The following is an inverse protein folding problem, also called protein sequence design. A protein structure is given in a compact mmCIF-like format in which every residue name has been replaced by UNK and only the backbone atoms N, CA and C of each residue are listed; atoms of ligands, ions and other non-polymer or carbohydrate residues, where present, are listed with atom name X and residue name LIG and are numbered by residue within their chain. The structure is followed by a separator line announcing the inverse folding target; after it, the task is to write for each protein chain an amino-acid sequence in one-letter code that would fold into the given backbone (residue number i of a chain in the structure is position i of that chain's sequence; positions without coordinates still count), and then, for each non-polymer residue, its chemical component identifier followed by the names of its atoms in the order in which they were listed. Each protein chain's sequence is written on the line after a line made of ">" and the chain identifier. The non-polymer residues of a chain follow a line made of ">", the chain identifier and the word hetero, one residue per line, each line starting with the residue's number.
data_IF_365543152913
#
_entry.id   IF_365543152913
#
_cell.length_a   1.000
_cell.length_b   1.000
_cell.length_c   1.000
_cell.angle_alpha   90.00
_cell.angle_beta   90.00
_cell.angle_gamma   90.00
#
_symmetry.space_group_name_H-M   'P 1'
#
loop_
_entity.id
_entity.type
_entity.pdbx_description
1 polymer ?
#
# COMPACT_ATOMS: atom_id res chain seq x y z
N UNK A 1 13.29 8.13 -16.72
CA UNK A 1 13.01 6.93 -17.38
C UNK A 1 14.36 6.50 -17.69
N UNK A 2 14.38 7.23 -18.80
CA UNK A 2 16.31 6.46 -19.31
C UNK A 2 17.10 5.59 -18.29
N UNK A 3 17.67 6.22 -17.29
CA UNK A 3 18.27 5.82 -15.92
C UNK A 3 17.44 4.82 -15.49
N UNK A 4 16.64 4.28 -15.25
CA UNK A 4 16.04 2.86 -14.64
C UNK A 4 16.08 1.98 -15.87
N UNK A 5 15.59 2.31 -16.95
CA UNK A 5 15.54 1.01 -17.85
C UNK A 5 17.18 0.65 -18.05
N UNK A 6 18.32 2.16 -18.02
CA UNK A 6 19.86 1.57 -18.14
C UNK A 6 20.03 0.41 -16.73
N UNK A 7 19.57 0.86 -15.73
CA UNK A 7 19.73 0.51 -13.75
C UNK A 7 19.26 -0.85 -14.45
N UNK A 8 18.84 -1.38 -14.83
CA UNK A 8 17.53 -3.22 -15.05
C UNK A 8 19.15 -3.99 -16.13
N UNK A 9 19.31 -3.18 -17.15
CA UNK A 9 20.17 -4.16 -18.00
C UNK A 9 21.82 -4.05 -17.55
N UNK A 10 22.01 -2.91 -17.24
CA UNK A 10 23.12 -2.58 -16.43
C UNK A 10 23.34 -3.91 -15.53
N UNK A 11 22.63 -3.67 -14.69
CA UNK A 11 22.96 -5.24 -13.30
C UNK A 11 23.19 -6.00 -13.89
N UNK A 12 22.78 -6.65 -15.27
CA UNK A 12 23.27 -7.97 -15.38
C UNK A 12 24.62 -7.72 -16.05
N UNK A 13 25.14 -6.79 -16.54
CA UNK A 13 26.27 -6.84 -16.77
C UNK A 13 27.17 -6.60 -15.93
N UNK A 14 26.91 -5.70 -14.76
CA UNK A 14 27.52 -5.42 -13.83
C UNK A 14 27.95 -7.46 -12.89
N UNK A 15 27.43 -8.46 -13.36
CA UNK A 15 27.55 -9.64 -13.17
C UNK A 15 29.05 -10.11 -13.81
N UNK A 16 29.31 -9.95 -14.86
CA UNK A 16 30.36 -9.94 -15.91
C UNK A 16 31.69 -9.38 -15.07
N UNK A 17 31.43 -7.96 -14.81
CA UNK A 17 32.45 -7.06 -14.42
C UNK A 17 32.49 -7.75 -13.26
N UNK A 18 32.28 -7.91 -12.24
CA UNK A 18 32.72 -8.34 -10.99
C UNK A 18 33.03 -9.66 -11.52
N UNK A 19 32.60 -10.52 -12.45
CA UNK A 19 33.00 -11.74 -12.40
C UNK A 19 32.60 -12.45 -11.08
N UNK A 20 31.09 -12.58 -10.99
CA UNK A 20 30.67 -12.76 -10.00
C UNK A 20 29.18 -13.20 -10.53
N UNK A 21 28.84 -14.96 -10.71
CA UNK A 21 27.55 -14.56 -11.50
C UNK A 21 26.19 -15.28 -10.31
N UNK A 22 25.19 -14.89 -10.07
CA UNK A 22 24.38 -14.83 -9.48
C UNK A 22 23.69 -16.43 -9.60
N UNK A 23 22.54 -17.04 -8.17
CA UNK A 23 22.24 -18.03 -8.79
C UNK A 23 20.82 -17.55 -9.04
N UNK A 24 20.10 -16.47 -8.29
CA UNK A 24 18.75 -15.87 -8.40
C UNK A 24 19.45 -14.65 -8.24
N UNK A 25 17.97 -13.94 -9.80
CA UNK A 25 17.77 -12.46 -9.57
C UNK A 25 16.24 -12.24 -9.18
N UNK A 26 16.53 -11.28 -8.21
CA UNK A 26 15.31 -11.12 -7.55
C UNK A 26 14.73 -9.77 -7.90
N UNK A 27 13.78 -9.31 -9.30
CA UNK A 27 12.94 -7.90 -9.82
C UNK A 27 11.73 -7.70 -8.71
N UNK A 28 11.78 -6.52 -8.16
CA UNK A 28 11.01 -6.09 -7.66
C UNK A 28 10.29 -4.62 -8.66
N UNK A 29 9.28 -4.98 -9.26
CA UNK A 29 8.44 -4.38 -10.06
C UNK A 29 8.85 -3.55 -11.60
N UNK A 30 8.01 -3.05 -12.21
CA UNK A 30 8.83 -2.36 -13.74
C UNK A 30 9.70 -1.94 -13.84
N UNK A 31 10.37 -1.53 -12.55
CA UNK A 31 11.68 -0.73 -12.26
C UNK A 31 12.80 -1.85 -12.56
N UNK A 32 12.97 -3.09 -12.84
CA UNK A 32 14.21 -3.49 -12.55
C UNK A 32 13.42 -4.94 -13.31
N UNK A 33 12.22 -4.87 -13.66
CA UNK A 33 11.35 -6.29 -14.67
C UNK A 33 12.20 -6.64 -16.21
N UNK A 34 13.18 -5.87 -16.82
CA UNK A 34 13.96 -5.45 -17.45
C UNK A 34 15.12 -6.33 -17.64
N UNK A 35 15.70 -6.88 -16.05
CA UNK A 35 16.84 -7.65 -16.03
C UNK A 35 16.41 -8.92 -16.01
N UNK A 36 14.80 -9.54 -15.78
CA UNK A 36 14.38 -11.11 -15.88
C UNK A 36 14.05 -11.31 -17.46
N UNK A 37 13.72 -10.47 -18.26
CA UNK A 37 13.65 -10.46 -19.69
C UNK A 37 15.31 -10.36 -20.40
N UNK A 38 16.05 -9.60 -19.81
CA UNK A 38 17.62 -9.89 -20.71
C UNK A 38 18.15 -10.73 -19.83
N UNK A 39 18.06 -11.14 -19.20
CA UNK A 39 18.18 -12.74 -18.90
C UNK A 39 17.62 -13.45 -19.44
N UNK A 40 16.58 -13.86 -20.06
CA UNK A 40 15.69 -14.86 -20.66
C UNK A 40 16.47 -14.78 -21.98
N UNK A 41 16.52 -13.75 -22.69
CA UNK A 41 16.93 -13.70 -23.75
C UNK A 41 18.50 -14.06 -24.12
N UNK A 42 19.36 -13.33 -23.24
CA UNK A 42 20.88 -13.70 -23.38
C UNK A 42 21.01 -14.52 -23.31
N UNK A 43 19.96 -15.70 -22.49
CA UNK A 43 20.49 -17.50 -22.31
C UNK A 43 20.02 -17.74 -23.68
N UNK A 44 19.40 -17.39 -24.81
CA UNK A 44 18.90 -17.62 -26.33
C UNK A 44 20.00 -17.69 -27.08
N UNK A 45 21.06 -16.45 -27.18
CA UNK A 45 22.05 -16.49 -28.01
C UNK A 45 23.07 -17.11 -27.33
N UNK A 46 23.49 -17.19 -26.17
CA UNK A 46 24.77 -17.61 -26.03
C UNK A 46 25.21 -18.44 -25.13
N UNK A 47 24.09 -19.82 -24.88
CA UNK A 47 24.01 -21.04 -23.94
C UNK A 47 24.28 -20.49 -22.62
N UNK A 48 24.10 -19.68 -21.98
CA UNK A 48 24.29 -19.12 -20.47
C UNK A 48 23.72 -20.19 -19.97
N UNK A 49 24.31 -20.17 -18.82
CA UNK A 49 23.92 -20.94 -17.94
C UNK A 49 22.43 -20.31 -17.12
N UNK A 50 21.50 -21.04 -16.79
CA UNK A 50 20.19 -20.83 -16.05
C UNK A 50 20.43 -19.82 -14.81
N UNK A 51 20.35 -18.33 -14.64
CA UNK A 51 20.02 -18.30 -13.24
C UNK A 51 18.32 -17.76 -13.10
N UNK A 52 17.86 -18.36 -11.90
CA UNK A 52 16.41 -18.19 -11.82
C UNK A 52 15.93 -17.08 -11.70
N UNK A 53 14.78 -16.71 -11.83
CA UNK A 53 14.28 -15.55 -12.03
C UNK A 53 13.00 -14.76 -10.75
N UNK A 54 12.93 -14.69 -10.09
CA UNK A 54 11.94 -14.10 -9.49
C UNK A 54 11.06 -12.59 -8.93
N UNK A 55 9.91 -12.27 -9.85
CA UNK A 55 9.59 -11.03 -9.66
C UNK A 55 8.17 -10.63 -8.92
N UNK A 56 8.75 -9.55 -7.70
CA UNK A 56 7.61 -9.24 -6.77
C UNK A 56 6.75 -8.36 -7.46
N UNK A 57 5.73 -8.55 -7.42
CA UNK A 57 4.35 -7.41 -7.77
C UNK A 57 4.02 -6.78 -6.43
N UNK A 58 4.44 -4.88 -6.68
CA UNK A 58 3.34 -3.95 -5.51
C UNK A 58 2.26 -3.97 -6.25
N UNK A 59 2.21 -3.81 -6.88
CA UNK A 59 1.00 -2.65 -7.57
C UNK A 59 0.96 -2.75 -9.24
N UNK A 60 -0.06 -3.45 -9.44
CA UNK A 60 -0.05 -3.97 -11.07
C UNK A 60 -0.45 -3.33 -11.74
N UNK A 61 -1.13 -2.06 -11.87
CA UNK A 61 -1.28 -0.87 -12.60
C UNK A 61 -0.12 0.06 -13.23
N UNK A 62 0.79 -0.14 -12.64
CA UNK A 62 2.14 0.75 -12.55
C UNK A 62 3.09 -0.58 -13.09
N UNK A 63 2.52 -0.64 -14.90
CA UNK A 63 3.09 -1.03 -15.99
C UNK A 63 4.65 -0.76 -16.02
N UNK A 64 5.25 0.42 -16.03
CA UNK A 64 5.62 1.44 -16.67
C UNK A 64 5.48 1.33 -17.92
N UNK A 65 6.39 2.39 -18.08
CA UNK A 65 6.94 2.95 -19.89
C UNK A 65 6.80 1.91 -20.91
N UNK A 66 6.89 2.38 -22.20
CA UNK A 66 6.91 1.80 -23.47
C UNK A 66 8.47 1.55 -23.94
N UNK A 67 9.04 0.15 -23.77
CA UNK A 67 10.63 -0.49 -24.19
C UNK A 67 10.62 -0.54 -25.83
N UNK A 68 10.17 -0.34 -26.58
CA UNK A 68 10.47 -0.39 -27.56
C UNK A 68 11.95 -0.30 -28.12
N UNK A 69 11.54 1.30 -28.32
CA UNK A 69 12.85 1.92 -28.55
C UNK A 69 14.88 1.37 -27.32
N UNK A 70 14.28 1.09 -26.25
CA UNK A 70 15.32 0.62 -25.63
C UNK A 70 15.77 -0.43 -25.71
N UNK A 71 14.87 -1.44 -26.07
CA UNK A 71 14.83 -2.77 -26.89
C UNK A 71 15.64 -3.10 -27.90
N UNK A 72 15.68 -2.17 -29.03
CA UNK A 72 15.99 -2.20 -30.36
C UNK A 72 17.29 -1.52 -30.34
N UNK A 73 17.65 -0.51 -28.90
CA UNK A 73 19.17 0.66 -28.76
C UNK A 73 19.65 -1.23 -28.93
N UNK A 74 19.51 -1.86 -27.55
CA UNK A 74 20.22 -3.24 -27.41
C UNK A 74 20.16 -4.59 -27.88
N UNK A 75 19.69 -4.13 -29.26
CA UNK A 75 19.35 -5.38 -30.26
C UNK A 75 18.71 -6.38 -29.24
N UNK A 76 17.59 -6.03 -28.69
CA UNK A 76 17.01 -7.12 -27.76
C UNK A 76 15.59 -7.46 -28.69
N UNK A 77 15.30 -8.67 -29.03
CA UNK A 77 13.85 -8.99 -29.67
C UNK A 77 13.11 -8.71 -29.43
N UNK A 78 11.85 -8.27 -29.39
CA UNK A 78 10.17 -8.96 -28.41
C UNK A 78 10.43 -9.99 -29.14
N UNK A 79 10.15 -10.83 -27.90
CA UNK A 79 9.76 -12.74 -27.72
C UNK A 79 8.55 -12.61 -28.20
N UNK A 80 8.46 -14.03 -28.73
CA UNK A 80 7.04 -14.55 -29.25
C UNK A 80 6.40 -14.80 -27.51
N UNK A 81 5.50 -14.15 -27.18
CA UNK A 81 4.98 -14.27 -26.10
C UNK A 81 3.44 -15.15 -26.27
N UNK A 82 2.79 -15.29 -25.34
CA UNK A 82 1.62 -15.55 -24.76
C UNK A 82 0.43 -13.97 -24.08
N UNK A 83 1.43 -13.10 -23.55
CA UNK A 83 1.28 -11.90 -23.24
C UNK A 83 0.27 -10.90 -24.51
N UNK A 84 -0.73 -10.24 -24.08
CA UNK A 84 -1.43 -9.52 -24.79
C UNK A 84 -0.58 -8.47 -25.65
N UNK A 85 -0.73 -7.98 -27.03
CA UNK A 85 0.32 -7.15 -27.59
C UNK A 85 0.46 -6.13 -27.24
N UNK A 86 -0.47 -5.47 -26.40
CA UNK A 86 0.15 -4.03 -25.65
C UNK A 86 0.85 -4.56 -23.94
N UNK A 87 0.95 -4.99 -24.16
CA UNK A 87 1.89 -5.38 -22.58
C UNK A 87 3.30 -6.02 -23.14
N UNK A 88 3.10 -6.25 -24.50
CA UNK A 88 4.40 -6.53 -24.90
C UNK A 88 5.71 -5.22 -24.55
N UNK A 89 4.72 -4.48 -25.00
CA UNK A 89 5.49 -2.92 -24.87
C UNK A 89 5.75 -2.78 -23.67
N UNK A 90 5.67 -3.28 -22.31
CA UNK A 90 5.73 -2.47 -20.93
C UNK A 90 6.73 -3.54 -20.33
N UNK A 91 7.49 -2.66 -19.32
CA UNK A 91 8.69 -3.79 -18.94
C UNK A 91 8.53 -4.63 -17.62
N UNK A 92 7.17 -4.23 -17.13
CA UNK A 92 6.53 -5.14 -16.31
C UNK A 92 5.76 -6.88 -16.68
N UNK A 93 5.09 -6.65 -17.72
CA UNK A 93 4.63 -7.89 -17.81
C UNK A 93 5.66 -9.01 -19.20
N UNK A 94 6.63 -7.73 -19.64
CA UNK A 94 7.61 -8.60 -20.29
C UNK A 94 8.69 -9.47 -18.95
N UNK A 95 8.86 -8.65 -18.06
CA UNK A 95 9.42 -9.26 -16.50
C UNK A 95 8.77 -10.47 -16.10
N UNK A 96 7.52 -10.29 -16.07
CA UNK A 96 6.83 -11.28 -15.55
C UNK A 96 6.53 -12.76 -16.10
N UNK A 97 6.70 -12.65 -17.66
CA UNK A 97 6.65 -13.66 -18.64
C UNK A 97 7.89 -14.33 -18.44
N UNK A 98 9.47 -13.52 -18.19
CA UNK A 98 10.04 -14.06 -18.58
C UNK A 98 10.86 -14.35 -16.76
N UNK A 99 9.48 -14.19 -16.05
CA UNK A 99 10.53 -14.70 -14.71
C UNK A 99 10.27 -16.72 -14.02
N UNK A 100 10.89 -17.05 -13.56
CA UNK A 100 10.23 -18.21 -12.89
C UNK A 100 9.17 -18.56 -12.25
N UNK A 101 9.51 -17.37 -10.81
CA UNK A 101 8.35 -17.45 -9.97
C UNK A 101 7.84 -16.02 -10.08
N UNK A 102 6.60 -16.03 -9.27
CA UNK A 102 5.83 -14.49 -9.21
C UNK A 102 5.59 -14.40 -7.98
N UNK A 103 5.68 -13.25 -7.09
CA UNK A 103 5.12 -13.15 -5.81
C UNK A 103 4.72 -11.89 -5.78
N UNK A 104 3.25 -12.10 -5.35
CA UNK A 104 2.38 -11.13 -4.79
C UNK A 104 2.82 -10.72 -3.79
N UNK A 105 2.49 -9.37 -3.34
CA UNK A 105 2.78 -8.91 -1.92
C UNK A 105 1.76 -8.93 -0.67
N UNK A 106 1.00 -9.98 -0.80
CA UNK A 106 -0.43 -10.45 0.01
C UNK A 106 -1.02 -11.77 -0.91
N UNK A 107 -1.22 -12.74 0.31
CA UNK A 107 -2.30 -14.20 -0.46
C UNK A 107 -3.16 -13.08 -0.91
N UNK A 108 -3.96 -12.54 -0.68
CA UNK A 108 -5.77 -12.21 -1.27
C UNK A 108 -5.03 -11.82 -2.08
N UNK A 109 -4.06 -10.67 -2.52
CA UNK A 109 -3.85 -9.96 -3.72
C UNK A 109 -3.33 -10.97 -4.94
N UNK A 110 -2.78 -11.73 -4.54
CA UNK A 110 -2.31 -12.98 -5.47
C UNK A 110 -3.29 -13.34 -6.40
N UNK A 111 -4.08 -14.40 -5.27
CA UNK A 111 -5.47 -14.62 -5.67
C UNK A 111 -6.65 -13.37 -6.47
N UNK A 112 -6.86 -12.05 -6.16
CA UNK A 112 -7.57 -10.95 -6.72
C UNK A 112 -6.98 -10.98 -8.43
N UNK A 113 -5.43 -10.92 -8.70
CA UNK A 113 -4.81 -10.35 -9.79
C UNK A 113 -5.22 -11.46 -10.77
N UNK A 114 -6.08 -12.51 -10.23
CA UNK A 114 -6.75 -13.91 -11.20
C UNK A 114 -7.45 -13.53 -12.31
N UNK A 115 -8.39 -12.09 -11.29
CA UNK A 115 -9.76 -11.88 -11.74
C UNK A 115 -9.82 -10.46 -12.81
N UNK A 116 -10.15 -10.38 -13.73
CA UNK A 116 -10.48 -9.35 -14.16
C UNK A 116 -10.54 -7.65 -13.58
N UNK A 117 -11.26 -7.65 -12.52
CA UNK A 117 -11.62 -6.47 -11.86
C UNK A 117 -10.27 -6.02 -10.97
N UNK A 118 -9.34 -7.25 -10.81
CA UNK A 118 -7.70 -6.56 -10.34
C UNK A 118 -6.72 -7.12 -11.47
N UNK A 119 -7.02 -7.74 -11.75
CA UNK A 119 -5.96 -8.53 -13.16
C UNK A 119 -4.97 -7.16 -14.15
N UNK A 120 -5.80 -6.15 -14.00
CA UNK A 120 -5.39 -4.96 -15.06
C UNK A 120 -4.90 -5.73 -16.68
N UNK A 121 -5.83 -6.20 -17.41
CA UNK A 121 -5.80 -7.23 -18.22
C UNK A 121 -5.10 -8.10 -18.75
N UNK A 122 -4.42 -8.41 -17.79
CA UNK A 122 -2.89 -9.88 -17.23
C UNK A 122 -3.98 -10.88 -16.79
N UNK A 123 -4.94 -10.57 -16.32
CA UNK A 123 -5.60 -11.95 -15.56
C UNK A 123 -5.78 -12.90 -16.00
N UNK A 124 -5.70 -13.51 -17.30
CA UNK A 124 -5.46 -14.87 -18.17
C UNK A 124 -4.03 -15.16 -18.04
N UNK A 125 -2.95 -14.03 -18.35
CA UNK A 125 -1.85 -14.51 -17.96
C UNK A 125 -1.40 -14.85 -16.42
N UNK A 126 -2.17 -14.75 -15.29
CA UNK A 126 -1.60 -14.96 -14.55
C UNK A 126 -2.15 -16.54 -14.32
N UNK A 127 -3.42 -16.22 -15.06
CA UNK A 127 -4.06 -17.92 -14.64
C UNK A 127 -3.25 -19.07 -15.05
N UNK A 128 -2.08 -18.87 -16.45
CA UNK A 128 -1.67 -20.31 -16.26
C UNK A 128 -0.25 -19.83 -16.24
N UNK A 129 0.02 -19.00 -15.59
CA UNK A 129 0.96 -18.75 -14.10
C UNK A 129 0.80 -18.72 -12.70
N UNK A 130 -0.48 -19.89 -12.15
CA UNK A 130 -1.04 -20.16 -11.34
C UNK A 130 -0.23 -21.17 -10.31
N UNK A 131 0.02 -22.10 -11.21
CA UNK A 131 1.40 -22.81 -10.35
C UNK A 131 2.53 -22.12 -9.69
N UNK A 132 3.22 -20.75 -10.24
CA UNK A 132 4.72 -20.08 -10.30
C UNK A 132 4.17 -18.88 -9.35
N UNK A 133 2.94 -18.54 -9.60
CA UNK A 133 2.16 -17.35 -8.05
C UNK A 133 2.04 -17.42 -6.85
N UNK A 134 2.78 -17.03 -6.32
CA UNK A 134 2.50 -16.79 -4.29
C UNK A 134 2.25 -15.34 -4.01
N UNK A 135 1.45 -15.73 -2.46
CA UNK A 135 1.67 -14.49 -2.19
C UNK A 135 2.10 -14.64 -0.83
N UNK A 136 2.85 -13.39 -0.78
CA UNK A 136 3.96 -13.30 0.86
C UNK A 136 3.96 -11.81 1.16
N UNK A 137 3.24 -12.00 2.26
CA UNK A 137 2.97 -10.73 2.82
C UNK A 137 3.79 -9.66 3.12
N UNK A 138 4.19 -8.54 3.38
CA UNK A 138 5.01 -7.45 3.25
C UNK A 138 5.15 -7.18 4.75
N UNK A 139 6.06 -6.82 5.55
CA UNK A 139 6.83 -6.66 6.67
C UNK A 139 6.67 -5.25 6.90
N UNK A 140 6.84 -4.82 7.74
CA UNK A 140 7.39 -3.35 8.28
C UNK A 140 9.02 -3.41 9.03
N UNK A 141 9.82 -2.66 9.32
CA UNK A 141 10.75 -2.40 9.90
C UNK A 141 10.45 -1.78 11.09
N UNK A 142 10.58 -3.36 12.21
CA UNK A 142 9.74 -2.66 13.48
C UNK A 142 10.86 -1.72 14.51
N UNK A 143 12.37 -1.89 14.13
CA UNK A 143 12.90 -1.34 15.19
C UNK A 143 12.76 0.41 14.20
N UNK A 144 12.70 0.82 13.41
CA UNK A 144 12.36 2.13 13.14
C UNK A 144 10.98 2.09 13.02
N UNK A 145 10.01 1.72 13.31
CA UNK A 145 8.79 1.80 13.64
C UNK A 145 8.30 1.09 15.06
N UNK A 146 9.18 2.12 15.83
CA UNK A 146 8.88 1.66 17.73
C UNK A 146 8.75 2.64 18.40
N UNK A 147 7.37 2.75 18.52
CA UNK A 147 6.63 3.74 19.64
C UNK A 147 7.88 3.87 21.22
N UNK A 148 8.62 2.90 21.46
CA UNK A 148 9.41 2.89 22.84
C UNK A 148 10.70 3.51 22.11
N UNK A 149 10.65 3.76 21.12
CA UNK A 149 12.10 4.54 20.63
C UNK A 149 12.20 5.49 19.31
N UNK A 150 11.10 6.04 18.43
CA UNK A 150 10.58 6.73 18.11
C UNK A 150 10.42 8.14 18.25
N UNK A 151 11.91 8.97 17.54
CA UNK A 151 12.03 10.31 18.00
C UNK A 151 10.87 11.09 17.65
N UNK A 152 10.02 10.58 16.62
CA UNK A 152 9.35 11.24 15.59
C UNK A 152 7.96 11.95 16.56
N UNK A 153 7.72 11.04 17.63
CA UNK A 153 6.30 11.20 18.82
C UNK A 153 7.19 11.73 19.66
N UNK A 154 5.76 12.52 20.38
CA UNK A 154 6.29 14.16 21.59
C UNK A 154 6.49 12.89 22.59
N UNK A 155 5.74 11.70 23.04
CA UNK A 155 6.39 10.68 23.93
C UNK A 155 6.41 9.04 23.86
N UNK A 156 7.74 8.77 24.32
CA UNK A 156 7.41 7.21 23.80
C UNK A 156 7.07 6.36 25.19
N UNK A 157 6.29 5.19 24.70
CA UNK A 157 5.40 4.26 25.38
C UNK A 157 5.20 2.56 24.53
N UNK A 158 5.23 1.75 25.42
CA UNK A 158 5.30 0.67 24.87
C UNK A 158 3.90 -0.36 25.55
N UNK A 159 4.15 -1.27 25.25
CA UNK A 159 2.98 -2.30 25.84
C UNK A 159 2.48 -1.92 27.16
N UNK A 160 3.61 -1.79 28.10
CA UNK A 160 3.49 -1.69 29.56
C UNK A 160 3.09 -0.26 29.81
N UNK A 161 3.25 0.95 29.14
CA UNK A 161 2.67 2.37 29.47
C UNK A 161 1.79 2.64 28.37
N UNK A 162 0.85 1.89 28.12
CA UNK A 162 0.12 2.21 26.34
C UNK A 162 -0.99 3.94 27.66
N UNK A 163 -1.33 4.24 28.50
CA UNK A 163 -1.82 5.17 28.70
C UNK A 163 -1.04 6.63 28.70
N UNK A 164 0.54 6.57 28.32
CA UNK A 164 1.48 7.68 27.88
C UNK A 164 0.97 8.01 25.89
N UNK A 165 -0.21 7.08 25.43
CA UNK A 165 -0.74 7.44 24.34
C UNK A 165 -1.37 8.63 24.48
N UNK A 166 -2.10 9.02 25.48
CA UNK A 166 -2.81 10.14 25.71
C UNK A 166 -1.82 11.32 25.83
N UNK A 167 -0.79 11.24 26.18
CA UNK A 167 -0.05 12.66 25.88
C UNK A 167 0.26 13.26 24.47
N UNK A 168 0.80 11.89 23.82
CA UNK A 168 0.66 12.07 22.68
C UNK A 168 -0.38 12.46 21.44
N UNK A 169 -1.48 12.07 21.85
CA UNK A 169 -3.19 12.85 21.48
C UNK A 169 -3.02 13.79 22.01
N UNK A 170 -3.10 14.07 23.04
CA UNK A 170 -2.93 15.92 23.33
C UNK A 170 -2.59 16.94 22.46
N UNK A 171 -0.79 16.12 22.44
CA UNK A 171 -0.09 16.95 21.48
C UNK A 171 -0.52 17.14 20.29
N UNK A 172 -1.49 16.19 19.35
CA UNK A 172 -1.38 16.40 18.17
C UNK A 172 -2.93 17.38 18.32
N UNK A 173 -4.12 17.22 19.36
CA UNK A 173 -5.24 18.03 19.68
C UNK A 173 -4.73 19.12 19.48
N UNK A 174 -3.39 19.46 20.42
CA UNK A 174 -3.09 20.85 20.47
C UNK A 174 -2.52 21.52 18.92
N UNK A 175 -1.23 20.54 18.15
CA UNK A 175 -1.02 21.02 17.19
C UNK A 175 -1.91 21.63 16.20
N UNK A 176 -3.16 20.76 16.05
CA UNK A 176 -4.03 21.04 15.28
C UNK A 176 -5.43 22.22 15.86
N UNK A 177 -4.88 22.78 16.78
CA UNK A 177 -6.18 23.11 17.17
C UNK A 177 -7.60 22.65 17.76
N UNK A 178 -7.12 21.48 18.07
CA UNK A 178 -8.57 20.29 18.27
C UNK A 178 -8.83 21.31 19.30
N UNK A 179 -10.60 20.90 20.00
CA UNK A 179 -10.91 20.98 21.89
C UNK A 179 -9.82 19.51 22.03
N UNK A 180 -9.57 19.53 23.79
CA UNK A 180 -8.50 18.88 24.15
C UNK A 180 -9.62 18.20 24.96
N UNK A 181 -10.15 16.71 24.64
CA UNK A 181 -10.27 15.92 25.55
C UNK A 181 -9.94 14.42 25.16
N UNK A 182 -9.85 13.47 26.04
CA UNK A 182 -9.20 12.10 25.73
C UNK A 182 -10.66 11.18 25.23
N UNK A 183 -11.52 11.51 25.64
CA UNK A 183 -12.44 10.55 25.41
C UNK A 183 -13.40 10.80 24.28
N UNK A 184 -12.73 12.23 23.70
CA UNK A 184 -13.44 12.40 22.41
C UNK A 184 -12.50 11.38 20.94
N UNK A 185 -13.04 10.48 20.03
CA UNK A 185 -12.16 9.52 19.41
C UNK A 185 -11.58 10.19 18.43
N UNK A 186 -10.19 10.10 17.82
CA UNK A 186 -9.66 10.73 16.73
C UNK A 186 -8.92 9.50 15.98
N UNK A 187 -9.80 9.75 14.76
CA UNK A 187 -9.51 9.04 13.38
C UNK A 187 -8.57 9.69 12.53
N UNK A 188 -7.50 9.09 12.23
CA UNK A 188 -6.31 9.44 11.24
C UNK A 188 -6.80 8.71 10.12
N UNK A 189 -6.17 9.58 9.01
CA UNK A 189 -6.60 9.37 7.54
C UNK A 189 -5.24 9.34 7.04
N UNK A 190 -4.04 8.80 6.61
CA UNK A 190 -2.89 8.74 6.03
C UNK A 190 -2.74 8.20 4.50
N UNK A 191 -2.63 8.86 3.51
CA UNK A 191 -3.37 8.64 2.08
C UNK A 191 -2.32 9.07 0.97
N UNK A 192 -2.24 8.78 -0.02
CA UNK A 192 -2.23 9.32 -0.93
C UNK A 192 -3.50 9.76 -1.81
N UNK A 193 -3.77 11.22 -2.05
CA UNK A 193 -5.28 11.78 -2.61
C UNK A 193 -5.33 11.35 -3.94
N UNK A 194 -5.79 9.76 -3.72
CA UNK A 194 -6.22 8.94 -5.02
C UNK A 194 -7.50 8.41 -4.47
N UNK A 195 -8.55 8.20 -5.67
CA UNK A 195 -9.97 7.39 -5.89
C UNK A 195 -9.58 6.45 -5.36
N UNK A 196 -8.17 5.47 -5.84
CA UNK A 196 -7.79 4.13 -5.86
C UNK A 196 -7.81 3.74 -3.93
N UNK A 197 -7.73 4.59 -3.63
CA UNK A 197 -7.23 5.23 -1.94
C UNK A 197 -8.76 4.76 -0.89
N UNK A 198 -9.97 5.31 -1.67
CA UNK A 198 -11.41 5.60 -1.14
C UNK A 198 -11.75 6.72 -0.43
N UNK A 199 -10.13 8.04 -0.24
CA UNK A 199 -10.58 9.09 0.53
C UNK A 199 -11.79 10.01 0.26
N UNK A 200 -12.34 9.56 -0.70
CA UNK A 200 -13.88 10.27 -1.23
C UNK A 200 -14.78 9.25 -0.25
N UNK A 201 -14.70 8.20 -0.27
CA UNK A 201 -15.64 7.47 0.71
C UNK A 201 -15.63 8.06 2.08
N UNK A 202 -14.11 8.27 2.46
CA UNK A 202 -14.08 8.46 3.82
C UNK A 202 -15.05 9.89 3.89
N UNK A 203 -14.42 10.85 3.20
CA UNK A 203 -14.85 12.41 2.89
C UNK A 203 -16.71 12.52 3.20
N UNK A 204 -17.41 11.58 2.50
CA UNK A 204 -18.78 11.04 2.54
C UNK A 204 -18.89 10.64 4.00
N UNK A 205 -18.58 9.55 4.24
CA UNK A 205 -18.67 9.23 5.76
C UNK A 205 -18.33 10.11 7.02
N UNK A 206 -17.52 10.77 7.03
CA UNK A 206 -16.87 12.44 7.87
C UNK A 206 -18.25 13.40 7.35
N UNK A 207 -18.84 13.65 6.55
CA UNK A 207 -19.80 14.42 6.10
C UNK A 207 -21.26 14.28 6.85
N UNK A 208 -21.12 12.72 6.80
CA UNK A 208 -22.39 12.32 7.28
C UNK A 208 -22.69 12.23 9.08
N UNK A 209 -21.31 11.37 9.26
CA UNK A 209 -21.44 11.73 10.87
C UNK A 209 -21.15 12.78 11.97
N UNK A 210 -21.54 14.20 11.48
CA UNK A 210 -21.68 15.50 11.68
C UNK A 210 -22.39 15.51 13.46
N UNK A 211 -23.30 15.02 13.36
CA UNK A 211 -23.62 14.90 15.12
C UNK A 211 -22.93 14.27 16.05
N UNK A 212 -22.20 13.59 15.41
CA UNK A 212 -21.21 12.37 16.45
C UNK A 212 -19.95 13.42 16.54
N UNK A 213 -19.70 12.91 18.64
CA UNK A 213 -18.70 13.86 18.99
C UNK A 213 -17.56 12.85 18.36
N UNK A 214 -16.58 13.05 17.40
CA UNK A 214 -15.33 12.99 17.16
C UNK A 214 -14.37 14.20 16.35
N UNK A 215 -13.40 13.40 16.09
CA UNK A 215 -12.32 14.48 15.54
C UNK A 215 -11.38 13.65 14.57
N UNK A 216 -11.37 13.93 13.47
CA UNK A 216 -10.35 13.35 11.87
C UNK A 216 -9.28 14.28 11.77
N UNK A 217 -8.02 13.89 11.59
CA UNK A 217 -7.10 14.10 10.63
C UNK A 217 -6.75 13.19 9.58
N UNK A 218 -6.60 14.61 8.57
CA UNK A 218 -6.51 13.76 6.53
C UNK A 218 -4.77 14.39 6.43
N UNK A 219 -3.85 13.62 6.79
CA UNK A 219 -2.65 13.79 5.88
C UNK A 219 -2.53 13.25 4.29
N UNK A 220 -2.08 13.41 3.26
CA UNK A 220 -2.20 13.36 2.41
C UNK A 220 -2.22 14.42 0.99
N UNK A 221 -1.46 14.15 0.14
CA UNK A 221 -1.70 14.78 -1.50
C UNK A 221 -1.77 13.85 -2.80
N UNK A 222 -2.08 14.98 -3.98
CA UNK A 222 -2.04 13.72 -4.92
C UNK A 222 -3.46 14.67 -5.91
N UNK A 223 -4.31 13.90 -5.92
CA UNK A 223 -5.25 14.99 -7.19
C UNK A 223 -5.93 15.97 -6.38
N UNK A 224 -5.88 17.15 -7.14
CA UNK A 224 -6.48 18.89 -6.51
C UNK A 224 -7.80 18.47 -5.94
N UNK A 225 -8.54 17.99 -6.87
CA UNK A 225 -10.08 17.89 -6.52
C UNK A 225 -10.06 17.02 -5.20
N UNK A 226 -9.69 15.75 -4.86
CA UNK A 226 -9.62 15.33 -3.41
C UNK A 226 -9.37 16.26 -2.44
N UNK A 227 -7.97 17.13 -2.69
CA UNK A 227 -7.21 17.92 -1.97
C UNK A 227 -8.05 18.80 -1.30
N UNK A 228 -8.84 19.70 -2.16
CA UNK A 228 -9.88 20.26 -2.82
C UNK A 228 -11.39 19.83 -1.48
N UNK A 229 -11.60 19.01 -1.52
CA UNK A 229 -12.72 18.28 -1.15
C UNK A 229 -12.51 17.75 0.69
N UNK A 230 -11.07 17.54 0.63
CA UNK A 230 -10.41 17.50 1.88
C UNK A 230 -10.40 18.84 3.22
N UNK A 231 -9.87 19.95 1.97
CA UNK A 231 -10.30 21.09 2.72
C UNK A 231 -11.45 21.74 3.35
N UNK A 232 -12.90 21.61 2.01
CA UNK A 232 -13.81 21.74 1.92
C UNK A 232 -14.51 21.28 3.78
N UNK A 233 -14.28 20.08 3.67
CA UNK A 233 -14.58 19.46 4.80
C UNK A 233 -14.04 20.22 6.21
N UNK A 234 -12.95 20.67 6.06
CA UNK A 234 -12.42 21.07 7.46
C UNK A 234 -12.93 22.15 7.33
N UNK A 235 -13.20 23.11 6.51
CA UNK A 235 -14.06 24.17 6.53
C UNK A 235 -15.18 24.40 7.23
N UNK A 236 -16.13 23.19 6.46
CA UNK A 236 -17.40 22.43 6.99
C UNK A 236 -17.56 22.60 9.01
N UNK A 237 -16.01 21.57 9.27
CA UNK A 237 -16.43 21.44 10.77
C UNK A 237 -14.85 21.78 10.92
N UNK A 238 -14.69 22.58 11.08
CA UNK A 238 -13.15 23.21 11.99
C UNK A 238 -13.09 22.55 13.13
N UNK A 239 -14.09 22.37 13.83
CA UNK A 239 -13.73 21.92 15.71
C UNK A 239 -13.40 20.46 15.24
N UNK A 240 -13.79 19.82 14.00
CA UNK A 240 -14.12 18.19 14.07
C UNK A 240 -12.90 17.45 13.28
N UNK A 241 -12.78 18.46 12.18
CA UNK A 241 -11.75 17.61 11.03
C UNK A 241 -10.49 18.53 10.64
N UNK A 242 -9.50 18.27 10.62
CA UNK A 242 -8.01 18.92 10.10
C UNK A 242 -7.42 18.30 8.90
N UNK A 243 -7.63 19.05 7.98
CA UNK A 243 -6.59 18.51 6.17
C UNK A 243 -5.25 18.87 6.54
N UNK A 244 -4.12 18.17 6.14
CA UNK A 244 -3.04 18.81 6.44
C UNK A 244 -2.56 18.11 4.98
N UNK A 245 -2.63 19.21 4.22
CA UNK A 245 -1.94 18.66 2.31
C UNK A 245 -0.83 18.94 2.08
N UNK A 246 0.21 17.85 2.35
CA UNK A 246 1.65 17.83 2.50
C UNK A 246 1.98 16.02 2.39
N UNK A 247 3.15 15.51 1.91
CA UNK A 247 3.84 14.65 2.64
C UNK A 247 4.67 14.95 3.67
N UNK A 248 4.31 14.55 5.08
CA UNK A 248 4.89 14.66 6.03
C UNK A 248 5.39 13.03 7.00
N UNK A 249 6.39 12.55 6.84
CA UNK A 249 6.62 11.29 7.00
C UNK A 249 6.66 11.35 9.00
N UNK A 250 7.06 12.36 9.10
CA UNK A 250 7.51 12.94 10.61
C UNK A 250 5.86 12.94 11.41
N UNK A 251 5.13 13.78 10.59
CA UNK A 251 3.76 14.10 11.23
C UNK A 251 2.93 12.48 11.25
N UNK A 252 2.80 11.70 10.15
CA UNK A 252 2.57 10.40 9.79
C UNK A 252 2.67 9.52 11.14
N UNK A 253 3.62 9.46 11.36
CA UNK A 253 4.38 9.30 12.57
C UNK A 253 3.63 9.65 14.38
N UNK A 254 3.55 10.67 14.12
CA UNK A 254 2.72 11.87 15.20
C UNK A 254 1.18 10.77 14.94
N UNK A 255 0.65 10.48 14.24
CA UNK A 255 -0.95 10.24 14.29
C UNK A 255 -0.97 8.88 14.17
N UNK A 256 -0.20 7.95 14.30
CA UNK A 256 0.28 6.78 14.52
C UNK A 256 0.36 6.65 16.09
N UNK A 257 0.90 7.41 16.55
CA UNK A 257 1.15 7.60 17.77
C UNK A 257 -0.11 8.01 18.86
N UNK A 258 -0.85 9.25 18.21
CA UNK A 258 -1.79 9.82 18.84
C UNK A 258 -3.08 10.06 18.67
N UNK A 259 -3.40 8.99 17.56
CA UNK A 259 -4.75 8.45 16.84
C UNK A 259 -5.10 7.38 17.26
N UNK A 260 -6.59 7.37 17.73
CA UNK A 260 -6.98 6.09 18.59
C UNK A 260 -7.18 5.32 17.20
N UNK A 261 -7.67 5.55 16.26
CA UNK A 261 -7.95 4.51 15.15
C UNK A 261 -7.12 5.13 13.72
N UNK A 262 -7.37 4.34 12.67
CA UNK A 262 -6.35 4.88 11.14
C UNK A 262 -7.50 4.27 10.35
N UNK A 263 -8.26 4.79 9.58
CA UNK A 263 -9.28 4.50 8.56
C UNK A 263 -8.48 4.31 7.03
N UNK A 264 -8.64 2.95 6.75
CA UNK A 264 -7.58 2.73 5.29
C UNK A 264 -9.31 2.16 4.38
N UNK A 265 -10.02 2.97 3.42
CA UNK A 265 -10.86 2.86 2.70
C UNK A 265 -10.63 2.20 1.54
N UNK A 266 -9.63 2.19 1.02
CA UNK A 266 -8.62 1.19 -0.32
C UNK A 266 -10.08 0.58 -0.75
N UNK A 267 -9.84 1.04 -2.10
CA UNK A 267 -10.87 -0.13 -3.36
C UNK A 267 -10.03 -0.76 -3.47
N UNK A 268 -8.10 -0.60 -3.69
CA UNK A 268 -7.07 -1.49 -4.16
C UNK A 268 -6.16 -1.31 -3.59
N UNK A 269 -5.79 -2.52 -2.37
CA UNK A 269 -4.29 -2.05 -1.88
C UNK A 269 -3.65 -3.15 -1.49
N UNK A 270 -2.51 -4.05 -2.53
CA UNK A 270 -1.85 -4.98 -2.44
C UNK A 270 -1.54 -5.94 -1.35
N UNK A 271 -0.96 -4.65 -0.41
CA UNK A 271 -0.56 -5.22 0.97
C UNK A 271 -0.95 -3.92 2.15
N UNK A 272 -0.35 -2.49 1.41
CA UNK A 272 -0.12 -1.19 2.30
C UNK A 272 0.55 -1.59 3.22
N UNK A 273 1.01 -0.32 4.02
CA UNK A 273 2.12 -0.60 5.45
C UNK A 273 1.37 -0.17 6.74
N UNK A 274 0.13 0.75 6.43
CA UNK A 274 0.09 1.80 7.36
C UNK A 274 -0.89 1.48 8.49
N UNK A 275 -1.37 0.02 7.94
CA UNK A 275 -2.51 -1.25 9.04
C UNK A 275 -1.15 -1.37 10.00
N UNK A 276 -0.41 -2.41 9.71
CA UNK A 276 0.74 -2.56 10.18
C UNK A 276 1.64 -1.85 11.21
N UNK A 277 1.61 -0.38 10.53
CA UNK A 277 2.28 0.57 11.48
C UNK A 277 1.44 0.73 12.34
N UNK A 278 0.23 1.12 12.59
CA UNK A 278 -0.98 1.65 13.13
C UNK A 278 -1.06 0.61 14.08
N UNK A 279 -0.89 -0.70 14.08
CA UNK A 279 -1.19 -1.49 15.12
C UNK A 279 0.02 -1.95 15.68
N UNK A 280 1.15 -1.59 15.33
CA UNK A 280 2.57 -1.48 15.92
C UNK A 280 2.70 -0.06 17.00
N UNK A 281 1.79 0.61 16.93
CA UNK A 281 1.52 2.12 17.56
C UNK A 281 0.29 1.82 18.35
N UNK A 282 -0.73 1.21 18.15
CA UNK A 282 -1.91 1.07 19.28
C UNK A 282 -2.95 1.60 18.47
N UNK A 283 -2.52 2.11 17.08
CA UNK A 283 -3.87 2.57 16.38
C UNK A 283 -4.85 1.78 15.86
N UNK A 284 -5.82 1.87 16.24
CA UNK A 284 -6.36 0.71 15.72
C UNK A 284 -7.02 0.88 14.21
N UNK A 285 -6.88 -0.16 12.89
CA UNK A 285 -6.91 -0.31 11.38
C UNK A 285 -8.52 -0.22 11.84
N UNK A 286 -8.93 0.44 10.32
CA UNK A 286 -10.17 0.33 10.44
C UNK A 286 -10.11 0.06 8.58
N UNK A 287 -10.68 -0.83 7.98
CA UNK A 287 -9.88 -1.11 7.24
C UNK A 287 -10.52 -1.88 5.80
N UNK A 288 -10.58 -1.93 4.42
CA UNK A 288 -11.52 -2.01 3.80
C UNK A 288 -11.17 -3.74 3.06
N UNK A 289 -12.06 -4.85 3.59
CA UNK A 289 -11.00 -6.28 3.10
C UNK A 289 -11.18 -6.12 1.89
N UNK A 290 -10.04 -6.01 1.18
CA UNK A 290 -9.05 -5.64 -0.19
C UNK A 290 -7.37 -5.89 0.19
N UNK A 291 -6.86 -7.17 -0.78
CA UNK A 291 -5.30 -7.72 -1.12
C UNK A 291 -4.75 -7.74 0.65
N UNK A 292 -3.76 -6.78 0.84
CA UNK A 292 -3.39 -7.20 1.76
C UNK A 292 -3.62 -6.39 3.28
N UNK A 293 -5.02 -5.78 3.19
CA UNK A 293 -5.46 -5.49 3.81
C UNK A 293 -6.21 -6.17 5.09
N UNK A 294 -7.33 -7.29 3.88
CA UNK A 294 -7.51 -8.47 4.52
C UNK A 294 -6.76 -9.11 4.82
N UNK A 295 -5.35 -9.86 4.41
CA UNK A 295 -4.81 -10.67 5.27
C UNK A 295 -3.99 -10.37 6.47
N UNK A 296 -4.12 -8.75 6.91
CA UNK A 296 -3.16 -8.43 7.86
C UNK A 296 -4.38 -7.57 9.31
N UNK A 297 -5.31 -7.56 9.19
CA UNK A 297 -6.10 -7.10 9.96
C UNK A 297 -7.13 -8.00 10.20
N UNK A 298 -7.43 -8.62 11.76
CA UNK A 298 -8.37 -9.58 11.75
C UNK A 298 -9.58 -9.15 12.43
N UNK A 299 -10.83 -8.63 12.07
CA UNK A 299 -12.28 -7.96 12.37
C UNK A 299 -12.21 -8.40 13.82
N UNK A 300 -12.60 -7.47 14.07
CA UNK A 300 -12.67 -7.41 16.17
C UNK A 300 -11.38 -8.59 17.51
N UNK A 301 -10.24 -8.39 15.96
CA UNK A 301 -9.10 -8.89 17.64
C UNK A 301 -8.13 -7.31 16.88
N UNK A 302 -7.25 -6.91 15.93
CA UNK A 302 -6.54 -6.62 15.67
C UNK A 302 -7.33 -5.53 14.94
N UNK A 303 -8.28 -5.34 14.56
CA UNK A 303 -8.92 -3.86 13.90
C UNK A 303 -10.54 -4.10 13.39
N UNK A 304 -10.95 -3.21 12.72
CA UNK A 304 -12.35 -3.13 12.22
C UNK A 304 -12.13 -3.49 10.75
N UNK A 305 -12.36 -4.53 10.09
CA UNK A 305 -12.59 -4.62 8.87
C UNK A 305 -14.40 -4.40 7.95
N UNK A 306 -13.99 -3.92 7.07
CA UNK A 306 -15.23 -3.60 6.30
C UNK A 306 -15.70 -4.06 4.73
N UNK A 307 -16.80 -4.52 4.12
CA UNK A 307 -17.01 -5.01 2.90
C UNK A 307 -17.79 -3.62 2.55
N UNK A 308 -17.61 -4.21 0.65
CA UNK A 308 -18.45 -3.36 -0.14
C UNK A 308 -20.11 -3.12 0.42
N UNK A 309 -20.36 -4.06 0.94
CA UNK A 309 -21.88 -4.79 0.97
C UNK A 309 -22.73 -3.67 2.26
N UNK A 310 -21.54 -3.03 3.10
CA UNK A 310 -22.52 -2.65 4.71
C UNK A 310 -22.42 -1.05 4.30
N UNK A 311 -23.24 -0.20 3.62
CA UNK A 311 -23.42 1.05 4.27
C UNK A 311 -24.07 1.60 5.40
N UNK A 312 -23.65 0.66 6.48
CA UNK A 312 -24.34 0.36 8.01
C UNK A 312 -23.68 -0.05 8.53
N UNK A 313 -21.90 0.06 8.04
CA UNK A 313 -20.43 -0.24 9.59
C UNK A 313 -20.46 0.95 10.39
N UNK A 314 -20.91 2.08 10.00
CA UNK A 314 -20.60 3.23 10.87
C UNK A 314 -21.89 3.80 11.59
N UNK A 315 -23.02 3.30 11.55
CA UNK A 315 -23.80 3.30 12.84
C UNK A 315 -24.21 2.32 14.01
N UNK A 316 -23.27 1.43 13.72
CA UNK A 316 -23.88 0.14 14.38
C UNK A 316 -23.73 -0.14 16.06
N UNK A 317 -22.71 0.71 16.32
CA UNK A 317 -21.88 0.12 17.68
C UNK A 317 -22.22 1.44 18.76
N UNK A 318 -23.43 2.23 18.59
CA UNK A 318 -24.33 3.11 19.42
C UNK A 318 -25.73 2.57 19.65
N UNK A 319 -26.61 1.44 20.14
CA UNK A 319 -27.36 0.77 19.81
C UNK A 319 -27.17 -1.13 20.60
N UNK A 320 -25.98 -1.14 20.72
CA UNK A 320 -26.39 -2.74 21.32
C UNK A 320 -25.43 -2.57 22.72
N UNK A 321 -25.94 -1.79 23.35
CA UNK A 321 -26.03 -1.30 25.05
C UNK A 321 -26.63 -1.65 26.16
N UNK A 322 -28.23 -1.68 25.19
CA UNK A 322 -29.16 -1.11 26.10
C UNK A 322 -30.41 -2.69 26.36
N UNK A 323 -29.41 -3.75 25.42
CA UNK A 323 -30.36 -5.33 25.83
C UNK A 323 -29.32 -6.39 26.15
N UNK A 324 -29.26 -5.99 27.28
CA UNK A 324 -28.98 -7.64 28.70
C UNK A 324 -28.56 -7.15 30.05
N UNK A 325 -29.32 -6.07 30.05
CA UNK A 325 -29.85 -5.78 31.88
C UNK A 325 -31.07 -6.78 32.53
N UNK A 326 -31.34 -7.98 32.18
CA UNK A 326 -32.07 -8.86 32.87
C UNK A 326 -31.27 -10.34 32.87
#
# INVERSE_FOLDING_TARGET
>A
MQKIRFFSLAALELTHHLNWMPDLIHANDWHTALSLYGNLTKRWEAGARHIAGVMTLHNLPFMGPDVSAILESYGVQLAQTDLPDWARLMPLPLGLWASDAIVAVSPTYGNEILTPEFGSGLNDFFQTRRESLSGILNGIDTDSFDPATDNAIGVNYDLNSLEKRWANKKILQERLGFPHDQNIPLLGIISRMDVQKGVDLAFTALKSMKNVNFQAVILGTGDPKLEEAAQNLQNLFPEKIKAQIRFDAGFARQIYAGADMLLMPSRYEPCGLAQMIAMRYGCVPIVRAVGGLNDTVTHNETGFVFEKRTSHVFNEHHQNRHQNLF
#
